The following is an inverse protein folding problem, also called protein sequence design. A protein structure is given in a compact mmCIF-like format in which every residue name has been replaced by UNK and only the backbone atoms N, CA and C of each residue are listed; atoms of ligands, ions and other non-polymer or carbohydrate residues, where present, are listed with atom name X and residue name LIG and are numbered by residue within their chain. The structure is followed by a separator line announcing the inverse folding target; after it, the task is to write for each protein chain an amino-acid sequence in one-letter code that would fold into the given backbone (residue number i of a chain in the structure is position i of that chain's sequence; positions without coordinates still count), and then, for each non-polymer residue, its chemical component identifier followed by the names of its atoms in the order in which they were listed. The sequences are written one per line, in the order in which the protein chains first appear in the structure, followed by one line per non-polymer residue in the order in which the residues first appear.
data_IF_368280199855
#
_entry.id   IF_368280199855
#
_cell.length_a   1.000
_cell.length_b   1.000
_cell.length_c   1.000
_cell.angle_alpha   90.00
_cell.angle_beta   90.00
_cell.angle_gamma   90.00
#
_symmetry.space_group_name_H-M   'P 1'
#
loop_
_entity.id
_entity.type
_entity.pdbx_description
1 polymer ?
#
# COMPACT_ATOMS: atom_id res chain seq x y z
N UNK A 1 25.75 56.74 10.42
CA UNK A 1 24.60 56.35 11.18
C UNK A 1 25.58 54.93 11.30
N UNK A 2 25.81 54.27 13.02
CA UNK A 2 25.81 53.02 13.15
C UNK A 2 24.49 51.83 12.94
N UNK A 3 24.78 50.90 12.12
CA UNK A 3 23.84 50.02 11.76
C UNK A 3 23.92 49.22 13.29
N UNK A 4 23.27 49.01 13.64
CA UNK A 4 22.86 48.01 14.98
C UNK A 4 22.99 46.82 14.13
N UNK A 5 24.49 45.38 14.11
CA UNK A 5 24.30 44.39 14.38
C UNK A 5 23.04 43.72 14.70
N UNK A 6 21.84 43.41 14.29
CA UNK A 6 20.68 42.84 14.71
C UNK A 6 21.13 41.42 15.46
N UNK A 7 20.37 40.56 16.27
CA UNK A 7 20.26 39.46 16.35
C UNK A 7 20.25 38.92 15.04
N UNK A 8 19.58 39.03 14.03
CA UNK A 8 19.07 38.38 12.96
C UNK A 8 20.60 38.44 12.34
N UNK A 9 21.36 40.13 12.09
CA UNK A 9 22.58 39.52 10.67
C UNK A 9 23.65 38.99 12.13
N UNK A 10 23.49 38.94 12.97
CA UNK A 10 24.66 38.02 13.68
C UNK A 10 24.76 36.52 13.56
N UNK A 11 23.41 36.15 13.37
CA UNK A 11 22.96 34.54 13.44
C UNK A 11 22.32 34.21 12.81
N UNK A 12 22.07 34.63 11.17
CA UNK A 12 21.55 34.25 9.62
C UNK A 12 21.89 33.11 9.62
N UNK A 13 23.93 32.96 9.33
CA UNK A 13 24.16 32.22 8.78
C UNK A 13 23.94 30.54 9.77
N UNK A 14 23.89 31.01 10.99
CA UNK A 14 23.97 30.07 11.76
C UNK A 14 22.72 28.80 11.74
N UNK A 15 21.62 30.02 11.73
CA UNK A 15 20.33 29.36 11.65
C UNK A 15 19.80 28.84 10.00
N UNK A 16 20.71 29.27 8.95
CA UNK A 16 21.16 28.60 7.70
C UNK A 16 21.47 27.41 7.76
N UNK A 17 22.81 27.09 8.57
CA UNK A 17 22.75 25.81 8.79
C UNK A 17 22.06 24.49 9.19
N UNK A 18 20.64 25.11 10.03
CA UNK A 18 19.69 24.72 11.04
C UNK A 18 18.93 24.08 10.10
N UNK A 19 18.73 24.86 8.81
CA UNK A 19 17.70 24.48 8.04
C UNK A 19 17.93 23.03 7.03
N UNK A 20 19.86 23.04 6.73
CA UNK A 20 20.03 21.85 6.77
C UNK A 20 19.68 20.88 6.88
N UNK A 21 19.14 20.51 8.32
CA UNK A 21 18.92 19.03 9.12
C UNK A 21 17.73 18.44 8.97
N UNK A 22 16.85 19.32 8.13
CA UNK A 22 15.41 18.86 7.52
C UNK A 22 15.71 18.17 6.30
N UNK A 23 16.23 18.46 5.67
CA UNK A 23 16.62 17.63 4.33
C UNK A 23 17.06 16.21 4.89
N UNK A 24 18.28 16.27 5.55
CA UNK A 24 18.91 15.04 6.74
C UNK A 24 17.99 14.33 7.24
N UNK A 25 17.31 14.88 7.64
CA UNK A 25 15.75 13.88 8.54
C UNK A 25 14.94 13.58 7.32
N UNK A 26 14.47 14.09 6.68
CA UNK A 26 13.54 13.50 5.97
C UNK A 26 14.05 12.44 4.75
N UNK A 27 15.34 13.33 4.44
CA UNK A 27 16.29 11.57 3.89
C UNK A 27 16.18 10.59 4.97
N UNK A 28 16.61 10.69 5.99
CA UNK A 28 16.71 9.29 7.17
C UNK A 28 15.57 8.84 7.09
N UNK A 29 14.00 9.53 7.32
CA UNK A 29 12.62 8.82 7.59
C UNK A 29 12.53 8.01 6.48
N UNK A 30 12.75 8.82 5.25
CA UNK A 30 12.48 8.78 3.63
C UNK A 30 13.42 7.03 3.16
N UNK A 31 14.50 6.82 4.02
CA UNK A 31 15.22 5.83 3.89
C UNK A 31 15.07 4.86 4.64
N UNK A 32 14.41 4.84 6.10
CA UNK A 32 13.73 4.00 6.87
C UNK A 32 12.30 3.75 7.09
N UNK A 33 11.82 3.50 6.46
CA UNK A 33 10.19 3.45 6.15
C UNK A 33 9.82 2.22 7.58
N UNK A 34 8.93 2.37 8.18
CA UNK A 34 8.24 1.37 8.99
C UNK A 34 6.95 0.91 8.88
N UNK A 35 6.47 -0.09 8.29
CA UNK A 35 5.50 -0.68 7.90
C UNK A 35 5.14 -1.69 8.71
N UNK A 36 4.06 -1.75 9.28
CA UNK A 36 2.84 -2.95 9.88
C UNK A 36 3.45 -4.04 9.90
N UNK A 37 3.07 -4.58 10.31
CA UNK A 37 3.22 -6.08 10.00
C UNK A 37 2.75 -6.95 9.40
N UNK A 38 3.37 -8.09 8.11
CA UNK A 38 2.48 -8.95 7.25
C UNK A 38 1.46 -9.51 8.00
N UNK A 39 0.57 -9.73 7.27
CA UNK A 39 -0.04 -10.53 8.08
C UNK A 39 -0.27 -12.39 7.51
N UNK A 40 -1.24 -12.76 7.67
CA UNK A 40 -0.73 -14.32 8.10
C UNK A 40 -0.75 -14.64 6.91
N UNK A 41 0.77 -15.46 6.41
CA UNK A 41 0.40 -16.35 4.73
C UNK A 41 -0.98 -17.40 4.48
N UNK A 42 -0.90 -17.61 3.40
CA UNK A 42 -2.26 -18.35 3.03
C UNK A 42 -1.63 -19.05 1.40
N UNK A 43 -1.89 -20.53 1.48
CA UNK A 43 -2.13 -21.03 0.26
C UNK A 43 -3.30 -20.69 -0.93
N UNK A 44 -2.88 -19.96 -2.10
CA UNK A 44 -4.45 -19.50 -2.92
C UNK A 44 -3.88 -20.22 -4.21
N UNK A 45 -4.45 -21.32 -4.38
CA UNK A 45 -3.78 -22.13 -5.75
C UNK A 45 -2.13 -22.67 -5.33
N UNK A 46 -1.60 -23.11 -6.20
CA UNK A 46 -0.01 -22.80 -6.48
C UNK A 46 0.65 -21.53 -5.78
N UNK A 47 -0.13 -20.49 -5.29
CA UNK A 47 0.99 -19.18 -4.85
C UNK A 47 0.51 -19.75 -2.94
N UNK A 48 1.81 -19.10 -2.73
CA UNK A 48 1.45 -18.82 -0.89
C UNK A 48 2.00 -17.26 -1.09
N UNK A 49 0.72 -16.65 -0.54
CA UNK A 49 0.85 -15.03 -0.41
C UNK A 49 0.53 -14.68 0.71
N UNK A 50 1.37 -13.50 1.31
CA UNK A 50 1.45 -12.73 2.34
C UNK A 50 1.02 -11.12 2.09
N UNK A 51 0.06 -10.53 2.75
CA UNK A 51 -0.72 -9.64 2.17
C UNK A 51 0.32 -8.81 3.54
N UNK A 52 0.60 -7.17 2.98
CA UNK A 52 1.39 -6.06 4.41
C UNK A 52 0.52 -5.18 3.87
N UNK A 53 -0.15 -4.54 4.79
CA UNK A 53 -0.48 -3.18 4.28
C UNK A 53 0.52 -2.09 4.38
N UNK A 54 0.42 -0.96 3.59
CA UNK A 54 1.39 0.55 3.68
C UNK A 54 1.49 1.16 5.15
N UNK A 55 0.04 1.03 5.63
CA UNK A 55 -0.23 2.00 7.22
C UNK A 55 -1.47 1.01 7.81
N UNK A 56 -1.51 1.11 8.79
CA UNK A 56 -3.28 1.29 9.59
C UNK A 56 -4.20 2.06 9.73
N UNK A 57 -3.72 3.08 8.58
CA UNK A 57 -4.82 4.49 8.98
C UNK A 57 -6.06 3.74 8.19
N UNK A 58 -7.52 4.33 8.27
CA UNK A 58 -8.41 4.02 7.60
C UNK A 58 -8.07 4.55 5.65
N UNK A 59 -9.24 4.14 4.97
CA UNK A 59 -8.93 4.04 3.44
C UNK A 59 -9.13 5.67 3.08
N UNK A 60 -8.43 6.26 2.04
CA UNK A 60 -8.12 7.36 1.78
C UNK A 60 -9.00 7.26 0.61
N UNK A 61 -9.24 8.29 -0.12
CA UNK A 61 -10.11 8.71 -1.26
C UNK A 61 -9.18 9.06 -2.48
N UNK A 62 -9.02 8.20 -3.37
CA UNK A 62 -8.30 8.63 -4.81
C UNK A 62 -9.00 7.58 -5.67
N UNK A 63 -8.49 9.44 -6.60
CA UNK A 63 -9.68 9.50 -8.30
C UNK A 63 -10.95 9.47 -7.67
N UNK A 64 -11.96 8.48 -8.06
CA UNK A 64 -12.95 8.95 -7.86
C UNK A 64 -13.94 7.51 -6.57
N UNK A 65 -12.75 6.53 -6.22
CA UNK A 65 -12.78 5.56 -5.46
C UNK A 65 -12.48 5.98 -3.77
N UNK A 66 -12.22 4.92 -2.85
CA UNK A 66 -11.97 4.83 -2.12
C UNK A 66 -10.55 3.64 -1.85
N UNK A 67 -9.67 3.87 -1.17
CA UNK A 67 -8.83 2.78 -1.73
C UNK A 67 -7.37 2.54 -0.57
N UNK A 68 -7.01 1.53 -0.51
CA UNK A 68 -6.17 1.04 0.95
C UNK A 68 -4.94 0.27 0.19
N UNK A 69 -3.82 0.84 1.01
CA UNK A 69 -2.71 -0.04 0.04
C UNK A 69 -1.89 -0.59 0.65
N UNK A 70 -1.67 -2.24 -0.46
CA UNK A 70 -0.89 -2.99 0.43
C UNK A 70 0.01 -3.77 -0.58
N UNK A 71 1.26 -4.12 0.23
CA UNK A 71 2.34 -4.94 -0.78
C UNK A 71 1.83 -6.78 -0.47
N UNK A 72 1.51 -7.19 -1.43
CA UNK A 72 1.43 -8.87 -1.94
C UNK A 72 2.74 -9.43 -1.80
N UNK A 73 3.26 -10.40 -1.37
CA UNK A 73 4.65 -10.75 -1.10
C UNK A 73 4.17 -12.66 -1.41
N UNK A 74 4.62 -12.88 -2.70
CA UNK A 74 4.53 -14.22 -3.28
C UNK A 74 5.72 -15.04 -2.71
N UNK A 75 5.01 -15.69 -1.42
CA UNK A 75 6.44 -16.66 -1.20
C UNK A 75 6.80 -18.03 -2.00
N UNK A 76 5.94 -18.51 -2.81
CA UNK A 76 5.81 -19.50 -3.68
C UNK A 76 4.93 -19.20 -4.78
N UNK A 77 5.56 -19.93 -5.47
CA UNK A 77 4.58 -19.64 -7.07
C UNK A 77 5.41 -19.15 -7.85
N UNK A 78 4.97 -19.39 -9.35
CA UNK A 78 5.78 -18.59 -10.54
C UNK A 78 4.91 -17.71 -10.74
N UNK A 79 4.63 -16.18 -10.42
CA UNK A 79 4.12 -14.97 -10.65
C UNK A 79 3.54 -14.81 -12.40
N UNK A 80 4.49 -15.48 -13.25
CA UNK A 80 4.81 -15.45 -14.73
C UNK A 80 3.17 -15.80 -14.99
N UNK A 81 3.03 -16.94 -14.85
CA UNK A 81 1.47 -17.64 -14.59
C UNK A 81 0.15 -17.17 -14.88
N UNK A 82 0.55 -15.67 -13.97
CA UNK A 82 -0.71 -14.88 -13.50
C UNK A 82 -0.84 -14.19 -14.49
N UNK A 83 -1.99 -13.80 -15.13
CA UNK A 83 -2.40 -12.87 -16.28
C UNK A 83 -3.00 -11.33 -15.61
N UNK A 84 -3.51 -11.69 -14.33
CA UNK A 84 -4.11 -10.19 -13.78
C UNK A 84 -4.18 -10.44 -12.02
N UNK A 85 -4.03 -9.84 -11.36
CA UNK A 85 -3.94 -9.92 -9.72
C UNK A 85 -5.26 -8.84 -9.60
N UNK A 86 -6.54 -8.89 -8.61
CA UNK A 86 -7.02 -8.10 -7.99
C UNK A 86 -7.49 -7.96 -6.66
N UNK A 87 -7.68 -6.75 -6.38
CA UNK A 87 -7.79 -6.93 -4.67
C UNK A 87 -8.74 -5.64 -4.29
N UNK A 88 -9.60 -6.40 -3.37
CA UNK A 88 -10.64 -5.01 -2.63
C UNK A 88 -10.66 -5.55 -1.30
N UNK A 89 -11.34 -4.25 -0.69
CA UNK A 89 -12.03 -5.26 1.07
C UNK A 89 -13.59 -4.85 0.94
N UNK A 90 -13.88 -5.49 1.45
CA UNK A 90 -15.52 -5.86 1.99
C UNK A 90 -15.62 -6.68 1.99
N UNK A 91 -17.21 -7.34 2.39
CA UNK A 91 -17.60 -8.25 2.70
C UNK A 91 -17.67 -9.64 1.41
N UNK A 92 -17.82 -8.89 0.45
CA UNK A 92 -17.68 -10.04 -0.32
C UNK A 92 -16.05 -9.96 -1.14
N UNK A 93 -15.88 -10.86 -2.02
CA UNK A 93 -15.12 -10.45 -3.91
C UNK A 93 -15.97 -9.76 -4.23
N UNK A 94 -15.44 -9.06 -4.87
CA UNK A 94 -16.06 -7.93 -6.71
C UNK A 94 -16.02 -8.85 -7.81
N UNK A 95 -17.03 -8.97 -8.38
CA UNK A 95 -17.06 -9.80 -9.45
C UNK A 95 -16.09 -9.23 -10.40
N UNK A 96 -15.34 -10.45 -11.02
CA UNK A 96 -13.93 -10.16 -12.13
C UNK A 96 -14.71 -9.05 -12.86
N UNK A 97 -16.18 -8.68 -13.61
CA UNK A 97 -16.42 -7.95 -14.84
C UNK A 97 -16.09 -6.35 -13.86
N UNK A 98 -16.44 -6.75 -12.75
CA UNK A 98 -16.47 -5.11 -12.18
C UNK A 98 -15.19 -4.49 -11.89
N UNK A 99 -14.25 -5.37 -11.58
CA UNK A 99 -13.04 -5.73 -11.51
C UNK A 99 -12.07 -4.44 -12.90
N UNK A 100 -12.74 -5.50 -13.42
CA UNK A 100 -11.45 -5.63 -14.94
C UNK A 100 -12.15 -3.81 -15.75
N UNK A 101 -13.32 -3.30 -14.87
CA UNK A 101 -14.12 -1.64 -15.64
C UNK A 101 -12.95 -0.83 -14.85
N UNK A 102 -12.99 -1.06 -13.83
CA UNK A 102 -12.04 -0.14 -13.10
C UNK A 102 -10.22 0.16 -13.28
N UNK A 103 -9.94 1.58 -13.15
CA UNK A 103 -8.48 1.14 -13.14
C UNK A 103 -8.07 1.18 -11.53
N UNK A 104 -8.83 0.99 -10.28
CA UNK A 104 -7.85 0.47 -9.13
C UNK A 104 -8.37 -0.96 -8.65
N UNK A 105 -7.73 -1.51 -7.96
CA UNK A 105 -7.75 -2.59 -7.09
C UNK A 105 -6.82 -3.36 -7.92
N UNK A 106 -6.14 -3.09 -9.09
CA UNK A 106 -5.35 -3.70 -10.21
C UNK A 106 -3.70 -4.13 -9.02
N UNK A 107 -3.44 -5.48 -9.19
CA UNK A 107 -2.12 -5.78 -8.52
C UNK A 107 -0.95 -5.83 -9.61
N UNK A 108 -0.02 -4.91 -9.40
CA UNK A 108 1.27 -4.55 -9.68
C UNK A 108 2.69 -4.65 -9.56
N UNK A 109 3.33 -4.51 -10.68
CA UNK A 109 5.32 -4.52 -9.76
C UNK A 109 5.79 -5.61 -10.45
N UNK A 110 6.40 -6.24 -9.29
CA UNK A 110 7.70 -7.22 -9.74
C UNK A 110 7.63 -8.60 -8.88
N UNK A 111 8.56 -9.72 -8.86
CA UNK A 111 8.39 -10.74 -8.13
C UNK A 111 9.01 -10.30 -7.14
N UNK A 112 9.49 -9.30 -7.02
CA UNK A 112 9.92 -9.07 -5.31
C UNK A 112 9.05 -8.52 -5.10
N UNK A 113 7.55 -8.26 -4.88
CA UNK A 113 6.57 -7.06 -4.30
C UNK A 113 5.38 -6.85 -5.34
N UNK A 114 4.43 -7.55 -5.15
CA UNK A 114 3.57 -6.64 -6.26
C UNK A 114 2.37 -5.88 -5.20
N UNK A 115 2.43 -4.22 -5.57
CA UNK A 115 1.52 -3.21 -5.18
C UNK A 115 0.35 -2.93 -5.41
N UNK A 116 -0.75 -2.62 -4.98
CA UNK A 116 -2.10 -2.32 -4.88
C UNK A 116 -2.88 -1.46 -4.28
N UNK A 117 -3.15 -0.21 -4.83
CA UNK A 117 -4.64 0.27 -4.61
C UNK A 117 -5.70 -0.71 -4.50
N UNK A 118 -5.59 -1.11 -3.02
CA UNK A 118 -7.20 -2.13 -2.87
C UNK A 118 -8.05 -1.41 -2.73
N UNK A 119 -9.35 -1.57 -3.93
CA UNK A 119 -10.47 -0.87 -3.64
C UNK A 119 -11.46 -1.12 -2.42
N UNK A 120 -11.96 -0.11 -1.70
CA UNK A 120 -11.98 -0.07 0.02
C UNK A 120 -13.70 0.57 0.20
N UNK A 121 -14.21 0.57 1.01
CA UNK A 121 -15.44 1.23 1.71
C UNK A 121 -14.74 2.54 2.41
N UNK A 122 -15.44 3.67 2.52
CA UNK A 122 -14.58 4.42 3.33
C UNK A 122 -14.22 4.34 4.64
N UNK A 123 -14.93 3.73 4.74
CA UNK A 123 -14.89 3.32 6.72
C UNK A 123 -14.88 1.76 6.54
N UNK A 124 -13.94 1.10 7.56
CA UNK A 124 -14.34 -0.69 7.70
C UNK A 124 -15.24 -1.05 8.48
N UNK A 125 -15.93 -1.83 8.07
CA UNK A 125 -17.01 -2.72 8.86
C UNK A 125 -16.55 -4.25 9.17
N UNK A 126 -16.73 -4.44 10.17
CA UNK A 126 -16.72 -5.83 11.24
C UNK A 126 -16.33 -7.42 10.33
N UNK A 127 -17.60 -7.26 9.10
CA UNK A 127 -17.63 -8.29 8.04
C UNK A 127 -16.42 -7.70 6.80
N UNK A 128 -15.44 -6.70 7.02
CA UNK A 128 -15.16 -6.82 5.47
C UNK A 128 -14.05 -7.36 5.79
N UNK A 129 -13.46 -7.85 4.68
CA UNK A 129 -12.22 -8.67 4.40
C UNK A 129 -11.38 -8.44 3.03
N UNK A 130 -9.91 -8.44 3.31
CA UNK A 130 -9.19 -8.16 2.13
C UNK A 130 -9.60 -9.47 1.38
N UNK A 131 -9.77 -9.06 -0.08
CA UNK A 131 -10.23 -10.63 -1.15
C UNK A 131 -9.31 -10.33 -2.26
N UNK A 132 -8.42 -10.96 -2.40
CA UNK A 132 -7.22 -11.34 -3.72
C UNK A 132 -8.06 -12.11 -4.54
N UNK A 133 -8.50 -11.77 -5.72
CA UNK A 133 -8.89 -12.82 -7.17
C UNK A 133 -7.69 -12.67 -7.86
N UNK A 134 -7.07 -13.79 -8.45
CA UNK A 134 -6.08 -14.25 -9.39
C UNK A 134 -6.73 -14.82 -10.59
N UNK A 135 -6.49 -13.93 -11.92
CA UNK A 135 -6.61 -14.54 -12.92
C UNK A 135 -5.51 -15.06 -13.88
N UNK A 136 -5.92 -16.20 -13.66
CA UNK A 136 -4.17 -17.04 -14.87
C UNK A 136 -4.53 -17.20 -16.01
N UNK A 137 -3.71 -16.97 -16.94
CA UNK A 137 -3.34 -17.35 -18.31
C UNK A 137 -4.23 -18.11 -19.17
N UNK A 138 -4.26 -19.24 -18.28
CA UNK A 138 -5.17 -20.43 -18.83
C UNK A 138 -6.71 -20.45 -18.22
N UNK A 139 -7.07 -18.91 -17.80
CA UNK A 139 -8.67 -18.68 -17.54
C UNK A 139 -9.01 -18.82 -16.06
N UNK A 140 -8.01 -19.64 -15.31
CA UNK A 140 -8.66 -19.87 -13.61
C UNK A 140 -8.37 -18.81 -13.17
N UNK A 141 -9.79 -19.03 -12.15
CA UNK A 141 -9.71 -17.81 -11.24
C UNK A 141 -9.76 -18.43 -9.76
N UNK A 142 -8.63 -17.74 -8.41
CA UNK A 142 -8.56 -18.20 -7.79
C UNK A 142 -8.66 -16.86 -6.76
N UNK A 143 -9.39 -17.02 -5.25
CA UNK A 143 -9.94 -16.41 -5.06
C UNK A 143 -9.64 -16.37 -3.30
N UNK A 144 -9.17 -15.99 -2.58
CA UNK A 144 -8.83 -15.93 -1.24
C UNK A 144 -9.26 -14.95 -0.22
N UNK A 145 -9.37 -14.77 0.82
CA UNK A 145 -9.31 -13.34 1.84
C UNK A 145 -8.80 -13.41 2.62
N UNK A 146 -8.31 -12.70 3.57
CA UNK A 146 -8.19 -12.43 5.17
C UNK A 146 -9.10 -11.57 5.91
N UNK A 147 -9.09 -11.50 7.19
CA UNK A 147 -9.41 -10.83 8.29
C UNK A 147 -8.90 -9.75 8.41
N UNK A 148 -9.36 -8.47 8.36
CA UNK A 148 -8.74 -6.99 8.91
C UNK A 148 -8.87 -7.52 10.24
N UNK A 149 -7.50 -6.68 10.46
CA UNK A 149 -6.63 -6.76 12.29
C UNK A 149 -8.01 -6.17 12.71
N UNK A 150 -8.20 -6.63 13.99
CA UNK A 150 -9.38 -5.52 15.18
C UNK A 150 -8.24 -4.63 15.71
N UNK A 151 -9.14 -3.57 15.30
CA UNK A 151 -8.51 -1.94 15.62
C UNK A 151 -7.48 -2.57 17.46
#
# INVERSE_FOLDING_TARGET
MAFKNSFWQRNKFKLSGLLLVLPIWFLYDSLTPVFPPAWSEQAVGPYVITPMPFDLKQPYAHHEEFVKDFLLMFKQGDINTIRQGYVNIGPSALPLTTLQQGDEGILHGSEHGLHVHAIAPKQFSATDKLWLTIETWQGELLTSNWELPAE
#
